data_IF_438346807417
#
_entry.id   IF_438346807417
#
_cell.length_a   1.000
_cell.length_b   1.000
_cell.length_c   1.000
_cell.angle_alpha   90.00
_cell.angle_beta   90.00
_cell.angle_gamma   90.00
#
_symmetry.space_group_name_H-M   'P 1'
#
loop_
_entity.id
_entity.type
_entity.pdbx_description
1 polymer ?
#
# COMPACT_ATOMS: atom_id res chain seq x y z
N UNK A 1 16.40 78.77 -22.71
CA UNK A 1 16.54 77.70 -23.68
C UNK A 1 18.00 76.49 -22.65
N UNK A 2 17.28 75.36 -22.73
CA UNK A 2 18.31 74.17 -21.68
C UNK A 2 17.37 72.95 -21.95
N UNK A 3 16.97 72.23 -22.67
CA UNK A 3 16.32 70.94 -22.97
C UNK A 3 17.71 69.76 -22.53
N UNK A 4 17.23 68.90 -21.07
CA UNK A 4 18.17 68.03 -21.13
C UNK A 4 17.08 66.80 -21.20
N UNK A 5 17.49 65.97 -22.24
CA UNK A 5 16.85 64.38 -22.37
C UNK A 5 17.30 63.83 -21.70
N UNK A 6 16.38 62.66 -20.71
CA UNK A 6 16.79 61.57 -20.05
C UNK A 6 16.35 60.46 -20.15
N UNK A 7 17.12 59.37 -20.87
CA UNK A 7 16.49 58.16 -21.48
C UNK A 7 15.93 57.85 -20.19
N UNK A 8 14.15 56.87 -20.38
CA UNK A 8 14.14 56.18 -19.61
C UNK A 8 14.17 55.09 -20.58
N UNK A 9 14.88 53.43 -20.03
CA UNK A 9 15.25 52.25 -20.56
C UNK A 9 13.81 51.63 -19.79
N UNK A 10 13.23 50.61 -20.50
CA UNK A 10 12.52 49.32 -19.67
C UNK A 10 13.15 48.61 -19.45
N UNK A 11 13.10 48.34 -17.97
CA UNK A 11 13.48 47.19 -17.78
C UNK A 11 12.27 45.94 -17.22
N UNK A 12 11.52 45.65 -18.15
CA UNK A 12 10.64 44.30 -17.67
C UNK A 12 11.20 43.33 -16.75
N UNK A 13 11.45 43.33 -15.45
CA UNK A 13 11.32 42.55 -14.45
C UNK A 13 10.53 41.23 -14.66
N UNK A 14 10.77 40.08 -15.63
CA UNK A 14 10.39 38.83 -14.80
C UNK A 14 10.65 38.16 -13.61
N UNK A 15 9.22 38.16 -13.25
CA UNK A 15 9.28 37.65 -12.15
C UNK A 15 9.28 36.05 -12.40
N UNK A 16 10.10 35.13 -12.11
CA UNK A 16 10.20 34.11 -11.99
C UNK A 16 9.59 33.74 -10.51
N UNK A 17 8.10 33.29 -11.06
CA UNK A 17 7.49 32.32 -10.19
C UNK A 17 8.13 30.90 -9.84
N UNK A 18 8.82 30.81 -9.19
CA UNK A 18 9.49 29.58 -8.64
C UNK A 18 9.11 28.67 -7.82
N UNK A 19 7.22 28.29 -8.59
CA UNK A 19 6.51 27.30 -7.87
C UNK A 19 7.12 26.29 -6.91
N UNK A 20 7.36 26.51 -5.99
CA UNK A 20 7.84 24.94 -5.54
C UNK A 20 7.56 23.90 -5.02
N UNK A 21 7.32 23.15 -6.35
CA UNK A 21 6.59 22.02 -6.22
C UNK A 21 7.43 21.15 -5.25
N UNK A 22 6.39 20.99 -4.39
CA UNK A 22 6.88 19.97 -2.92
C UNK A 22 6.71 18.83 -3.41
N UNK A 23 8.20 18.49 -3.47
CA UNK A 23 8.71 16.87 -3.98
C UNK A 23 8.58 16.06 -3.20
N UNK A 24 6.74 15.71 -3.57
CA UNK A 24 6.48 14.43 -2.70
C UNK A 24 7.15 13.11 -3.01
N UNK A 25 8.86 13.21 -3.13
CA UNK A 25 9.51 12.19 -3.69
C UNK A 25 9.97 10.98 -2.40
N UNK A 26 9.35 9.80 -2.96
CA UNK A 26 9.59 8.27 -2.20
C UNK A 26 10.73 8.21 -1.87
N UNK A 27 11.38 8.01 -0.48
CA UNK A 27 12.70 7.11 -0.23
C UNK A 27 12.27 5.47 -0.34
N UNK A 28 12.62 4.33 -1.28
CA UNK A 28 12.71 3.27 -1.15
C UNK A 28 12.77 2.93 0.40
N UNK A 29 11.61 1.52 0.82
CA UNK A 29 12.51 0.45 1.72
C UNK A 29 11.87 -0.64 1.57
N UNK A 30 13.26 -1.92 1.39
CA UNK A 30 13.26 -2.86 1.10
C UNK A 30 12.28 -3.72 2.02
N UNK A 31 11.44 -4.64 1.36
CA UNK A 31 10.69 -4.92 1.93
C UNK A 31 12.02 -6.74 2.08
N UNK A 32 12.59 -6.84 3.78
CA UNK A 32 13.56 -8.02 3.85
C UNK A 32 12.70 -9.33 4.41
N UNK A 33 11.06 -9.55 5.03
CA UNK A 33 10.50 -10.51 5.20
C UNK A 33 10.33 -11.59 4.36
N UNK A 34 9.68 -10.48 2.91
CA UNK A 34 8.50 -11.18 2.27
C UNK A 34 9.28 -12.96 1.52
N UNK A 35 8.18 -13.80 1.81
CA UNK A 35 8.44 -15.02 1.25
C UNK A 35 9.26 -16.38 2.54
N UNK A 36 10.01 -15.00 3.36
CA UNK A 36 11.07 -16.12 4.30
C UNK A 36 9.87 -16.69 5.50
N UNK A 37 10.34 -17.62 6.03
CA UNK A 37 9.76 -18.68 6.68
C UNK A 37 9.56 -18.24 8.37
N UNK A 38 8.61 -17.82 8.98
CA UNK A 38 8.36 -17.74 10.45
C UNK A 38 8.66 -18.51 11.06
N UNK A 39 9.26 -18.16 12.30
CA UNK A 39 9.44 -19.50 13.27
C UNK A 39 8.63 -19.50 14.42
N UNK A 40 7.25 -20.08 14.50
CA UNK A 40 6.23 -19.85 15.51
C UNK A 40 6.57 -21.30 16.31
N UNK A 41 7.40 -21.03 17.45
CA UNK A 41 7.46 -22.04 18.22
C UNK A 41 8.12 -22.83 18.01
N UNK A 42 7.48 -24.34 18.02
CA UNK A 42 7.89 -25.83 17.12
C UNK A 42 7.60 -25.87 16.21
N UNK A 43 7.25 -24.71 15.22
CA UNK A 43 6.68 -25.29 13.63
C UNK A 43 7.05 -24.04 13.12
N UNK A 44 7.57 -24.23 12.00
CA UNK A 44 7.88 -22.78 10.89
C UNK A 44 6.11 -22.77 10.03
N UNK A 45 6.05 -21.31 9.36
CA UNK A 45 5.21 -20.94 8.60
C UNK A 45 5.78 -19.95 6.85
N UNK A 46 5.15 -19.78 5.74
CA UNK A 46 6.09 -18.72 4.88
C UNK A 46 4.92 -18.07 4.85
N UNK A 47 3.41 -18.23 5.33
CA UNK A 47 1.89 -17.40 5.14
C UNK A 47 1.88 -16.35 5.73
N UNK A 48 2.68 -16.14 6.95
CA UNK A 48 2.98 -14.98 7.59
C UNK A 48 3.83 -13.58 6.77
N UNK A 49 3.92 -14.21 5.67
CA UNK A 49 5.14 -13.66 4.88
C UNK A 49 4.92 -13.22 3.70
N UNK A 50 4.29 -14.07 2.55
CA UNK A 50 4.00 -14.19 1.23
C UNK A 50 3.06 -13.34 0.99
N UNK A 51 2.92 -11.90 1.98
CA UNK A 51 2.25 -10.70 0.83
C UNK A 51 0.64 -11.51 0.81
N UNK A 52 0.06 -12.18 1.13
CA UNK A 52 -1.76 -12.38 0.88
C UNK A 52 -2.17 -12.42 2.33
N UNK A 53 -3.01 -11.61 2.52
CA UNK A 53 -3.80 -11.24 3.62
C UNK A 53 -5.40 -11.88 3.63
N UNK A 54 -4.90 -13.76 3.29
CA UNK A 54 -6.33 -14.65 3.38
C UNK A 54 -6.31 -15.31 5.14
N UNK A 55 -7.61 -15.21 5.30
CA UNK A 55 -8.05 -15.30 6.77
C UNK A 55 -7.98 -17.03 7.49
N UNK A 56 -7.56 -17.53 5.93
CA UNK A 56 -7.23 -18.88 6.91
C UNK A 56 -5.43 -19.72 6.86
N UNK A 57 -5.19 -18.39 6.33
CA UNK A 57 -3.63 -18.41 6.21
C UNK A 57 -2.96 -17.56 7.66
N UNK A 58 -3.86 -17.86 9.17
CA UNK A 58 -3.35 -17.23 10.11
C UNK A 58 -2.62 -17.53 10.89
N UNK A 59 -1.81 -16.76 12.12
CA UNK A 59 -1.06 -17.64 13.08
C UNK A 59 -2.13 -16.64 14.13
N UNK A 60 -1.77 -17.71 15.43
CA UNK A 60 -1.96 -17.32 17.02
C UNK A 60 -1.00 -17.22 17.82
N UNK A 61 -0.15 -17.30 17.27
CA UNK A 61 1.31 -18.08 17.87
C UNK A 61 1.73 -17.18 18.95
N UNK A 62 2.12 -17.01 19.91
CA UNK A 62 3.07 -16.36 21.13
C UNK A 62 4.39 -15.92 21.08
N UNK A 63 5.09 -16.87 20.57
CA UNK A 63 6.45 -16.19 19.79
C UNK A 63 6.17 -16.55 18.19
N UNK A 64 6.72 -15.26 17.42
CA UNK A 64 7.10 -15.76 15.63
C UNK A 64 8.42 -14.45 15.90
N UNK A 65 9.26 -15.77 15.59
CA UNK A 65 11.04 -15.28 14.87
C UNK A 65 10.98 -15.02 12.97
N UNK A 66 11.59 -14.48 12.99
CA UNK A 66 12.15 -13.47 11.53
C UNK A 66 13.81 -14.11 11.71
N UNK A 67 14.43 -14.48 10.60
CA UNK A 67 15.79 -14.14 10.23
C UNK A 67 15.31 -12.94 8.88
N UNK A 68 15.48 -11.83 8.78
CA UNK A 68 15.71 -11.10 7.70
C UNK A 68 16.91 -11.10 7.44
N UNK A 69 18.01 -11.14 7.65
CA UNK A 69 19.59 -11.62 7.07
C UNK A 69 20.60 -9.83 7.70
N UNK A 70 21.80 -10.71 7.08
CA UNK A 70 22.55 -9.47 7.96
C UNK A 70 22.46 -8.18 6.89
N UNK A 71 22.92 -7.21 7.38
CA UNK A 71 22.92 -5.68 6.41
C UNK A 71 22.05 -4.62 7.06
N UNK A 72 20.45 -4.73 7.42
CA UNK A 72 19.77 -3.45 8.09
C UNK A 72 20.79 -3.32 9.54
N UNK A 73 20.02 -2.06 9.30
CA UNK A 73 20.78 -1.25 10.50
C UNK A 73 19.18 -1.02 11.10
N UNK A 74 18.20 -0.70 11.11
CA UNK A 74 17.18 -0.15 11.30
C UNK A 74 16.01 -0.86 10.04
N UNK A 75 14.99 -1.32 11.36
CA UNK A 75 13.95 -1.87 10.46
C UNK A 75 12.44 -1.08 10.70
N UNK A 76 11.62 -1.17 9.46
CA UNK A 76 10.00 -1.11 10.29
C UNK A 76 9.41 -2.35 9.97
N UNK A 77 8.88 -3.00 10.93
CA UNK A 77 8.04 -4.14 11.49
C UNK A 77 6.89 -3.89 11.18
N UNK A 78 5.74 -4.43 10.30
CA UNK A 78 4.46 -3.70 10.31
C UNK A 78 3.90 -5.65 10.37
N UNK A 79 2.58 -5.65 11.51
CA UNK A 79 1.47 -6.44 11.70
C UNK A 79 0.04 -6.27 11.34
N UNK A 80 -0.51 -7.33 10.98
CA UNK A 80 -1.56 -7.24 10.41
C UNK A 80 -2.36 -8.14 10.89
N UNK A 81 -3.64 -7.88 12.24
CA UNK A 81 -4.31 -9.36 12.59
C UNK A 81 -6.04 -9.36 11.99
N UNK A 82 -6.36 -10.36 11.75
CA UNK A 82 -7.65 -10.41 10.61
C UNK A 82 -8.80 -9.50 11.76
N UNK A 83 -8.99 -10.06 13.25
CA UNK A 83 -10.56 -9.17 13.73
C UNK A 83 -12.06 -9.52 13.04
N UNK A 84 -12.44 -8.67 12.50
CA UNK A 84 -13.27 -9.06 11.65
C UNK A 84 -13.32 -8.12 10.57
N UNK A 85 -11.96 -7.65 10.25
CA UNK A 85 -10.94 -6.64 9.35
C UNK A 85 -11.15 -5.11 9.40
N UNK A 86 -11.84 -4.47 10.76
CA UNK A 86 -12.09 -3.52 11.23
C UNK A 86 -10.50 -3.11 11.72
N UNK A 87 -10.11 -1.74 11.67
CA UNK A 87 -8.92 -1.44 11.96
C UNK A 87 -8.60 -1.08 13.88
N UNK A 88 -9.93 -0.45 14.01
CA UNK A 88 -10.02 -0.80 15.63
C UNK A 88 -11.26 -1.07 15.60
N UNK A 89 -11.49 -1.50 16.97
CA UNK A 89 -12.78 -2.07 17.64
C UNK A 89 -14.31 -1.54 18.21
N UNK A 90 -13.29 -0.28 18.66
CA UNK A 90 -14.41 0.95 19.78
C UNK A 90 -14.24 2.01 19.41
N UNK A 91 -13.94 2.46 18.32
CA UNK A 91 -13.96 3.85 17.08
C UNK A 91 -14.86 4.58 16.70
N UNK A 92 -15.73 3.74 16.43
CA UNK A 92 -16.90 3.96 16.01
C UNK A 92 -18.66 3.51 16.60
N UNK A 93 -19.15 4.09 16.88
CA UNK A 93 -20.70 3.88 17.42
C UNK A 93 -21.99 3.11 16.43
N UNK A 94 -21.75 3.82 15.41
CA UNK A 94 -22.31 3.56 13.93
C UNK A 94 -22.32 1.82 13.94
N UNK A 95 -21.48 1.35 13.92
CA UNK A 95 -21.57 -0.84 14.32
C UNK A 95 -20.91 -1.26 14.69
N UNK A 96 -20.87 -2.73 15.75
CA UNK A 96 -20.33 -3.47 16.17
C UNK A 96 -19.28 -4.12 15.65
N UNK A 97 -17.54 -3.74 16.27
CA UNK A 97 -16.63 -4.62 15.72
C UNK A 97 -16.16 -5.59 16.53
N UNK A 98 -15.47 -6.54 15.87
CA UNK A 98 -14.55 -7.47 16.93
C UNK A 98 -13.46 -8.07 16.37
N UNK A 99 -13.00 -8.50 17.82
CA UNK A 99 -11.37 -8.76 16.98
C UNK A 99 -10.38 -8.63 18.51
N UNK A 100 -9.65 -9.58 18.07
CA UNK A 100 -8.48 -9.66 19.40
C UNK A 100 -7.29 -9.02 18.29
N UNK A 101 -7.06 -8.10 19.19
CA UNK A 101 -5.85 -7.09 18.59
C UNK A 101 -3.99 -7.39 19.04
N UNK A 102 -3.36 -7.94 18.57
CA UNK A 102 -1.70 -8.18 19.72
C UNK A 102 -1.57 -6.80 20.20
N UNK A 103 -1.76 -7.17 21.46
CA UNK A 103 -2.24 -5.86 22.35
C UNK A 103 -0.62 -5.57 22.95
N UNK A 104 0.24 -6.86 24.12
CA UNK A 104 1.28 -6.43 24.63
C UNK A 104 1.99 -7.65 24.29
N UNK A 105 3.46 -6.91 23.83
CA UNK A 105 4.42 -7.90 23.29
C UNK A 105 5.55 -6.83 23.55
N UNK A 106 6.56 -7.93 23.34
CA UNK A 106 7.96 -7.64 22.70
C UNK A 106 8.34 -7.79 21.34
N UNK A 107 9.35 -6.94 20.95
CA UNK A 107 10.03 -6.97 19.70
C UNK A 107 11.45 -7.40 20.40
N UNK A 108 11.95 -8.40 19.63
CA UNK A 108 13.34 -8.88 20.13
C UNK A 108 14.32 -9.10 19.28
N UNK A 109 15.70 -8.57 19.52
CA UNK A 109 16.65 -8.68 17.67
C UNK A 109 17.91 -10.17 18.32
N UNK A 110 18.54 -10.94 17.46
CA UNK A 110 19.38 -11.39 17.71
C UNK A 110 20.24 -11.05 16.60
N UNK A 111 21.66 -11.12 16.72
CA UNK A 111 22.84 -11.07 16.05
C UNK A 111 23.04 -12.95 15.36
N UNK A 112 22.89 -13.85 16.56
CA UNK A 112 23.54 -15.00 16.81
C UNK A 112 22.48 -16.62 17.12
N UNK A 113 21.28 -16.08 16.96
CA UNK A 113 20.20 -17.31 16.54
C UNK A 113 19.91 -17.94 15.21
N UNK A 114 20.01 -19.09 15.20
CA UNK A 114 20.08 -20.24 14.06
C UNK A 114 18.69 -20.67 13.75
N UNK A 115 17.30 -20.71 14.34
CA UNK A 115 16.65 -21.30 14.60
C UNK A 115 15.15 -20.77 15.02
N UNK A 116 15.43 -18.91 15.45
CA UNK A 116 14.53 -18.45 16.14
C UNK A 116 14.59 -18.65 17.54
N UNK A 117 14.96 -19.76 18.57
CA UNK A 117 14.41 -19.92 19.27
C UNK A 117 15.59 -20.21 21.03
N UNK A 118 17.01 -20.06 19.74
CA UNK A 118 18.30 -19.89 20.55
C UNK A 118 18.58 -18.39 20.66
N UNK A 119 20.09 -18.70 20.63
CA UNK A 119 20.89 -16.91 20.71
C UNK A 119 20.36 -16.20 21.81
N UNK A 120 21.52 -15.48 21.61
CA UNK A 120 21.30 -13.77 22.47
C UNK A 120 20.23 -13.05 22.27
N UNK A 121 18.89 -12.63 23.16
CA UNK A 121 17.91 -12.01 22.55
C UNK A 121 18.00 -10.40 23.49
N UNK A 122 17.93 -9.53 22.76
CA UNK A 122 18.01 -7.90 23.35
C UNK A 122 16.32 -7.52 23.21
N UNK A 123 15.93 -6.52 23.66
CA UNK A 123 14.44 -6.30 23.57
C UNK A 123 14.93 -4.98 22.83
N UNK A 124 14.00 -4.66 22.21
CA UNK A 124 14.47 -3.71 20.69
C UNK A 124 13.25 -2.75 20.78
N UNK A 125 12.17 -3.38 21.43
CA UNK A 125 10.82 -2.47 21.56
C UNK A 125 10.09 -3.22 22.34
N UNK A 126 9.09 -2.49 22.92
CA UNK A 126 7.83 -2.72 24.22
C UNK A 126 6.87 -2.30 23.33
N UNK A 127 5.47 -2.68 23.33
CA UNK A 127 4.55 -2.52 23.38
C UNK A 127 3.43 -3.10 24.14
N UNK A 128 2.64 -1.89 24.40
CA UNK A 128 1.66 -1.91 25.30
C UNK A 128 0.16 -1.81 24.97
N UNK A 129 -0.61 -2.11 25.30
CA UNK A 129 -1.93 -1.27 25.20
C UNK A 129 -2.77 -1.37 23.98
N UNK A 130 -1.89 -1.67 22.81
CA UNK A 130 -2.08 -1.73 21.32
C UNK A 130 -3.66 -2.22 21.15
N UNK A 131 -4.56 -1.10 21.00
CA UNK A 131 -5.95 -1.69 20.74
C UNK A 131 -6.02 -1.58 19.31
N UNK A 132 -5.56 -1.45 17.91
CA UNK A 132 -5.22 -1.96 16.81
C UNK A 132 -5.00 -3.21 16.14
N UNK A 133 -5.86 -3.18 15.33
CA UNK A 133 -5.17 -4.69 14.05
C UNK A 133 -4.20 -4.80 13.36
N UNK A 134 -3.56 -2.81 12.91
CA UNK A 134 -2.50 -3.15 12.06
C UNK A 134 -1.48 -2.30 12.68
N UNK A 135 -0.67 -2.29 12.70
CA UNK A 135 0.17 -1.07 13.30
C UNK A 135 1.74 -1.60 12.70
N UNK A 136 2.78 -0.52 12.48
CA UNK A 136 3.92 -0.50 12.28
C UNK A 136 5.33 0.00 13.08
N UNK A 137 5.71 -0.32 13.53
CA UNK A 137 7.09 0.16 14.62
C UNK A 137 8.21 -0.21 14.13
N UNK A 138 9.22 1.16 14.03
CA UNK A 138 10.36 1.15 14.14
C UNK A 138 11.64 0.74 15.17
N UNK A 139 12.56 -0.30 14.76
CA UNK A 139 13.25 -0.80 16.08
C UNK A 139 15.18 -0.40 14.97
N UNK A 140 16.19 -0.48 16.05
CA UNK A 140 17.74 -0.27 15.75
C UNK A 140 17.53 -1.75 15.50
N UNK A 141 18.82 -2.12 14.50
CA UNK A 141 18.64 -3.49 13.82
C UNK A 141 20.38 -3.47 13.81
N UNK A 142 21.29 -2.75 13.76
CA UNK A 142 22.67 -2.64 13.66
C UNK A 142 23.20 -3.76 13.99
N UNK A 143 23.87 -4.52 13.56
CA UNK A 143 24.38 -6.13 13.46
C UNK A 143 23.72 -7.27 14.21
N UNK A 144 22.32 -7.12 13.12
CA UNK A 144 21.43 -8.21 14.09
C UNK A 144 20.74 -8.42 12.51
N UNK A 145 20.24 -10.06 12.79
CA UNK A 145 19.58 -10.93 11.50
C UNK A 145 18.31 -11.05 12.01
N UNK A 146 18.42 -11.62 13.25
CA UNK A 146 17.15 -11.64 13.87
C UNK A 146 16.33 -10.72 14.10
N UNK A 147 14.89 -10.53 14.08
CA UNK A 147 13.71 -10.41 15.05
C UNK A 147 13.13 -11.47 15.78
N UNK A 148 12.24 -11.44 16.91
CA UNK A 148 11.54 -12.05 17.10
C UNK A 148 10.04 -11.23 18.04
N UNK A 149 9.16 -11.38 17.20
CA UNK A 149 7.88 -10.96 18.86
C UNK A 149 7.47 -12.03 19.56
N UNK A 150 7.05 -11.34 20.94
CA UNK A 150 6.93 -12.59 22.17
C UNK A 150 5.77 -11.72 22.84
N UNK A 151 4.42 -12.23 22.32
CA UNK A 151 3.19 -11.57 23.26
C UNK A 151 3.43 -12.14 24.77
N UNK A 152 3.45 -11.23 25.26
CA UNK A 152 2.65 -11.49 26.42
C UNK A 152 1.04 -11.77 27.11
N UNK A 153 0.46 -11.41 26.08
CA UNK A 153 -1.34 -11.92 26.66
C UNK A 153 -1.95 -12.95 25.35
N UNK A 154 -3.23 -12.55 25.19
CA UNK A 154 -3.57 -13.30 24.20
C UNK A 154 -3.25 -12.51 22.43
N UNK A 155 -3.23 -13.55 21.49
CA UNK A 155 -2.69 -13.26 20.15
C UNK A 155 -4.04 -13.14 19.38
N UNK A 156 -4.57 -12.66 18.45
CA UNK A 156 -5.81 -12.76 17.49
C UNK A 156 -4.85 -13.51 16.79
N UNK A 157 -5.87 -13.47 14.84
CA UNK A 157 -5.53 -14.21 14.15
C UNK A 157 -4.83 -13.10 13.39
N UNK A 158 -2.86 -13.46 13.51
CA UNK A 158 -1.79 -12.49 12.49
C UNK A 158 -2.21 -13.01 11.30
N UNK A 159 -2.34 -12.27 10.52
CA UNK A 159 -2.39 -12.17 9.20
C UNK A 159 -0.76 -12.07 8.05
N UNK A 160 -0.25 -11.57 8.87
CA UNK A 160 1.19 -10.65 7.94
C UNK A 160 1.92 -10.47 8.68
N UNK A 161 3.21 -10.39 9.25
CA UNK A 161 4.33 -9.56 9.25
C UNK A 161 5.21 -9.46 8.36
N UNK A 162 5.49 -8.45 8.16
CA UNK A 162 6.05 -7.15 6.87
C UNK A 162 7.34 -6.56 8.04
N UNK A 163 8.86 -6.93 7.79
CA UNK A 163 9.71 -6.42 8.08
C UNK A 163 10.48 -5.39 6.81
N UNK A 164 10.41 -4.26 6.84
CA UNK A 164 11.22 -3.30 5.51
C UNK A 164 12.58 -2.40 6.17
N UNK A 165 13.47 -2.67 5.13
CA UNK A 165 14.45 -2.26 5.73
C UNK A 165 14.43 -0.66 5.12
N UNK A 166 14.87 -0.02 6.75
CA UNK A 166 14.64 1.55 6.79
C UNK A 166 16.42 2.25 6.97
N UNK A 167 17.19 1.73 6.82
CA UNK A 167 18.81 1.81 6.87
C UNK A 167 18.66 3.24 6.23
N UNK A 168 18.69 3.71 4.81
CA UNK A 168 19.18 4.68 4.18
C UNK A 168 17.34 5.94 4.52
N UNK A 169 16.79 5.93 5.36
CA UNK A 169 15.94 6.63 5.42
C UNK A 169 14.27 6.47 5.13
N UNK A 170 13.98 5.19 4.67
CA UNK A 170 12.71 4.91 4.01
C UNK A 170 11.44 5.48 4.38
N UNK A 171 11.10 6.54 3.13
CA UNK A 171 9.48 6.76 3.51
C UNK A 171 8.68 6.24 2.82
N UNK A 172 8.25 5.21 1.89
CA UNK A 172 7.97 4.42 1.70
C UNK A 172 6.65 3.11 2.56
N UNK A 173 5.80 4.23 3.66
CA UNK A 173 5.23 3.74 4.42
C UNK A 173 3.34 4.11 4.28
N UNK A 174 2.76 3.48 4.42
CA UNK A 174 1.48 4.21 3.72
C UNK A 174 0.37 3.48 4.88
N UNK A 175 -0.73 4.22 5.47
CA UNK A 175 -2.06 4.06 6.02
C UNK A 175 -2.74 4.11 4.92
N UNK A 176 -3.55 2.92 5.05
CA UNK A 176 -4.98 3.41 4.07
C UNK A 176 -6.36 3.46 5.14
N UNK A 177 -6.35 5.02 5.48
CA UNK A 177 -7.56 5.49 6.29
C UNK A 177 -8.45 5.17 5.83
N UNK A 178 -10.25 4.67 6.13
CA UNK A 178 -11.17 4.80 5.37
C UNK A 178 -12.47 4.00 6.49
N UNK A 179 -13.36 3.66 5.50
CA UNK A 179 -14.52 3.52 6.19
C UNK A 179 -14.41 1.76 6.18
N UNK A 180 -16.02 1.18 5.73
CA UNK A 180 -16.70 -0.09 5.47
C UNK A 180 -15.86 -0.46 3.94
N UNK A 181 -15.85 0.74 3.55
CA UNK A 181 -15.68 0.52 1.84
C UNK A 181 -14.01 0.01 1.73
N UNK A 182 -12.81 0.81 2.54
CA UNK A 182 -11.89 0.83 2.64
C UNK A 182 -11.58 -1.27 3.69
N UNK A 183 -12.24 -1.26 4.51
CA UNK A 183 -12.40 -2.84 5.13
C UNK A 183 -12.77 -3.81 4.19
N UNK A 184 -13.72 -3.35 3.60
CA UNK A 184 -13.82 -4.61 2.37
C UNK A 184 -13.38 -4.67 0.97
N UNK A 185 -12.75 -3.64 0.72
CA UNK A 185 -12.00 -3.42 -0.95
C UNK A 185 -10.53 -3.41 -0.65
N UNK A 186 -9.90 -3.21 0.84
CA UNK A 186 -8.23 -3.56 0.75
C UNK A 186 -8.29 -4.76 1.69
N UNK A 187 -9.10 -4.74 2.33
CA UNK A 187 -8.56 -5.69 3.42
C UNK A 187 -9.58 -7.25 3.57
N UNK A 188 -10.65 -7.16 3.28
CA UNK A 188 -11.72 -8.67 3.27
C UNK A 188 -11.65 -9.50 2.29
N UNK A 189 -11.44 -8.48 0.90
CA UNK A 189 -11.55 -9.08 -0.62
C UNK A 189 -10.13 -9.90 -1.05
N UNK A 190 -10.50 -10.68 -1.89
CA UNK A 190 -9.16 -11.34 -2.33
C UNK A 190 -9.13 -10.64 -3.76
N UNK A 191 -7.96 -9.92 -3.72
CA UNK A 191 -7.63 -9.43 -5.09
C UNK A 191 -6.66 -10.50 -5.45
N UNK A 192 -5.89 -10.39 -6.97
CA UNK A 192 -5.32 -11.17 -7.68
C UNK A 192 -3.59 -10.03 -7.35
N UNK A 193 -3.47 -8.78 -6.77
CA UNK A 193 -2.79 -8.29 -6.90
C UNK A 193 -3.24 -6.81 -5.54
N UNK A 194 -1.82 -6.62 -4.36
CA UNK A 194 -2.49 -5.40 -3.52
C UNK A 194 -1.72 -4.45 -4.62
N UNK A 195 -2.43 -3.07 -4.39
CA UNK A 195 -1.61 -1.74 -4.36
C UNK A 195 -0.17 -1.98 -4.24
N UNK A 196 0.70 -2.38 -3.34
CA UNK A 196 1.71 -2.34 -2.75
C UNK A 196 2.42 -3.32 -4.35
N UNK A 197 2.02 -4.71 -4.49
CA UNK A 197 2.51 -5.50 -5.69
C UNK A 197 2.02 -4.89 -6.62
N UNK A 198 1.38 -4.24 -7.20
CA UNK A 198 1.29 -3.36 -8.07
C UNK A 198 2.54 -2.15 -9.09
N UNK A 199 2.61 -1.26 -7.63
CA UNK A 199 3.75 -0.49 -7.23
C UNK A 199 4.93 -1.14 -7.91
N UNK A 200 5.81 -2.50 -6.99
CA UNK A 200 6.74 -2.85 -7.04
C UNK A 200 6.62 -3.15 -8.41
N UNK A 201 5.63 -4.28 -8.87
CA UNK A 201 5.75 -4.70 -10.67
C UNK A 201 6.34 -3.63 -11.18
N UNK A 202 5.90 -2.28 -10.84
CA UNK A 202 5.90 -1.11 -12.14
C UNK A 202 7.24 -0.12 -11.58
N UNK A 203 7.79 -0.31 -10.32
CA UNK A 203 8.98 0.80 -9.88
C UNK A 203 9.50 -0.35 -8.71
N UNK A 204 10.42 -1.44 -9.72
CA UNK A 204 10.83 -2.79 -8.70
C UNK A 204 11.61 -2.33 -7.54
N UNK A 205 12.44 -1.03 -7.45
CA UNK A 205 13.16 -0.93 -6.07
C UNK A 205 12.31 -0.11 -5.07
N UNK A 206 10.81 -0.07 -5.38
CA UNK A 206 9.51 0.22 -4.20
C UNK A 206 8.95 -0.89 -3.89
N UNK A 207 8.51 -1.40 -2.52
CA UNK A 207 7.67 -1.76 -2.03
C UNK A 207 7.25 -1.32 -0.83
N UNK A 208 6.01 -0.92 -0.88
CA UNK A 208 5.71 0.11 -0.29
C UNK A 208 5.21 -0.52 0.84
N UNK A 209 5.34 -0.44 2.36
CA UNK A 209 4.45 -0.84 3.41
C UNK A 209 3.58 -0.26 3.81
N UNK A 210 2.58 -1.26 3.59
CA UNK A 210 0.79 -0.89 3.93
C UNK A 210 0.21 -1.31 4.93
N UNK A 211 -0.55 -0.29 5.82
CA UNK A 211 -0.69 -0.74 6.78
C UNK A 211 -2.36 -0.18 6.68
N UNK A 212 -3.56 -1.32 6.94
CA UNK A 212 -5.17 -1.50 6.20
C UNK A 212 -5.66 -1.00 7.76
N UNK A 213 -6.13 0.30 7.60
CA UNK A 213 -7.15 1.53 8.25
C UNK A 213 -8.51 1.30 8.25
N UNK A 214 -9.34 0.79 7.49
CA UNK A 214 -10.74 0.73 7.25
C UNK A 214 -11.36 0.19 8.73
N UNK A 215 -12.57 1.39 8.89
CA UNK A 215 -13.41 0.83 10.12
C UNK A 215 -14.98 1.20 9.52
N UNK A 216 -15.90 0.03 9.64
CA UNK A 216 -16.91 0.20 9.14
C UNK A 216 -17.60 1.26 9.88
N UNK A 217 -18.68 1.87 9.10
CA UNK A 217 -20.06 2.95 9.83
C UNK A 217 -19.46 3.98 10.55
N UNK A 218 -17.91 3.96 10.44
CA UNK A 218 -17.10 5.33 10.83
C UNK A 218 -17.16 6.38 9.81
N UNK A 219 -17.65 7.93 10.35
CA UNK A 219 -17.80 8.68 9.39
C UNK A 219 -16.44 9.93 9.79
N UNK A 220 -16.23 11.20 9.11
CA UNK A 220 -15.44 11.97 9.76
C UNK A 220 -15.47 12.72 10.96
N UNK A 221 -16.42 12.67 11.59
CA UNK A 221 -16.78 12.71 13.34
C UNK A 221 -16.11 12.22 14.04
N UNK A 222 -16.50 10.83 13.94
CA UNK A 222 -15.60 9.81 14.65
C UNK A 222 -14.05 9.77 14.45
N UNK A 223 -13.51 10.11 13.35
CA UNK A 223 -12.55 10.00 12.83
C UNK A 223 -11.82 11.49 13.61
N UNK A 224 -12.29 12.57 13.72
CA UNK A 224 -11.66 14.00 14.59
C UNK A 224 -11.78 13.57 15.55
N UNK A 225 -12.52 12.63 16.35
CA UNK A 225 -12.82 12.07 17.70
C UNK A 225 -11.73 11.28 18.44
N UNK A 226 -11.18 10.70 17.46
CA UNK A 226 -10.18 9.68 17.79
C UNK A 226 -8.84 9.89 16.76
N UNK A 227 -9.03 11.49 16.71
CA UNK A 227 -7.65 12.03 16.07
C UNK A 227 -6.01 11.76 16.49
N UNK A 228 -5.99 11.65 17.64
CA UNK A 228 -4.74 11.26 18.47
C UNK A 228 -4.63 9.92 18.36
N UNK A 229 -5.56 9.03 17.85
CA UNK A 229 -5.51 7.84 18.61
C UNK A 229 -4.97 7.39 16.98
N UNK A 230 -5.39 7.93 15.75
CA UNK A 230 -4.88 7.58 14.57
C UNK A 230 -3.68 7.92 14.41
N UNK A 231 -2.92 9.19 15.23
CA UNK A 231 -1.78 10.11 15.32
C UNK A 231 -0.59 8.60 16.22
N UNK A 232 -1.16 8.50 16.70
CA UNK A 232 -0.15 7.63 17.63
C UNK A 232 0.00 6.43 17.07
N UNK A 233 -1.06 5.62 16.97
CA UNK A 233 -1.16 4.46 16.14
C UNK A 233 -0.52 4.05 14.50
N UNK A 234 -0.87 5.19 13.75
CA UNK A 234 -0.69 4.88 12.72
C UNK A 234 0.26 6.52 12.01
N UNK A 235 0.56 7.34 12.68
CA UNK A 235 1.18 8.73 12.82
C UNK A 235 3.14 8.11 12.69
N UNK A 236 3.09 6.73 12.06
CA UNK A 236 4.73 6.56 11.71
C UNK A 236 4.75 6.26 10.30
N UNK A 237 3.69 6.64 9.72
CA UNK A 237 4.01 6.49 7.88
C UNK A 237 4.57 7.63 7.17
N UNK A 238 4.41 8.16 6.07
CA UNK A 238 4.76 9.15 5.75
C UNK A 238 3.30 9.68 4.53
N UNK A 239 2.41 8.85 4.77
CA UNK A 239 1.34 8.80 3.44
C UNK A 239 -0.17 8.52 4.44
N UNK A 240 -1.32 9.16 4.37
CA UNK A 240 -1.93 9.04 4.30
C UNK A 240 -2.80 8.74 3.33
N UNK A 241 -3.33 7.20 2.70
CA UNK A 241 -3.97 7.22 1.96
C UNK A 241 -5.54 7.09 2.18
N UNK A 242 -6.47 8.08 1.85
CA UNK A 242 -7.59 8.36 2.93
C UNK A 242 -8.80 8.05 1.99
N UNK A 243 -9.68 7.36 2.42
CA UNK A 243 -11.24 7.05 1.90
C UNK A 243 -12.30 7.63 2.63
N UNK A 244 -12.84 8.66 2.60
CA UNK A 244 -14.04 8.91 3.47
C UNK A 244 -14.97 9.95 2.53
N UNK A 245 -16.16 9.94 3.70
CA UNK A 245 -16.82 10.67 3.25
C UNK A 245 -18.55 10.03 2.46
N UNK A 246 -18.85 8.38 2.51
CA UNK A 246 -19.50 7.89 2.10
C UNK A 246 -20.97 7.84 3.28
N UNK A 247 -20.22 7.79 4.11
CA UNK A 247 -21.26 7.86 5.76
C UNK A 247 -21.68 9.10 5.72
N UNK A 248 -21.09 10.23 5.87
CA UNK A 248 -20.98 11.78 6.00
C UNK A 248 -22.31 12.09 4.96
N UNK A 249 -22.35 11.28 3.77
CA UNK A 249 -23.23 11.90 2.95
C UNK A 249 -24.35 10.62 2.28
N UNK A 250 -24.55 10.34 3.71
CA UNK A 250 -25.72 8.65 3.55
C UNK A 250 -26.98 9.52 3.41
N UNK A 251 -27.54 8.74 2.24
CA UNK A 251 -28.83 8.90 1.79
C UNK A 251 -29.02 9.74 0.78
N UNK A 252 -27.57 10.71 0.17
CA UNK A 252 -27.73 11.66 -0.80
C UNK A 252 -27.80 13.15 -0.56
N UNK A 253 -28.33 13.37 0.76
CA UNK A 253 -28.26 14.53 1.05
C UNK A 253 -26.81 15.39 0.94
N UNK A 254 -27.00 16.66 1.61
CA UNK A 254 -25.73 17.49 2.02
C UNK A 254 -25.55 17.97 3.61
N UNK A 255 -27.17 17.10 3.88
CA UNK A 255 -27.18 18.12 5.94
C UNK A 255 -25.92 17.58 6.40
N UNK A 256 -25.21 17.23 6.07
CA UNK A 256 -23.67 16.99 6.91
C UNK A 256 -22.78 17.41 6.42
N UNK A 257 -22.71 18.04 5.34
CA UNK A 257 -21.34 18.45 4.63
C UNK A 257 -20.73 19.31 5.02
N UNK A 258 -20.92 20.33 5.68
CA UNK A 258 -20.56 21.54 6.13
C UNK A 258 -20.00 20.68 7.85
N UNK A 259 -20.08 19.98 8.45
CA UNK A 259 -19.41 18.83 9.24
C UNK A 259 -18.18 18.36 8.92
N UNK A 260 -18.69 17.46 7.44
CA UNK A 260 -17.47 16.95 6.64
C UNK A 260 -16.57 17.38 6.13
N UNK A 261 -16.62 18.67 5.63
CA UNK A 261 -15.66 19.45 5.35
C UNK A 261 -14.61 20.04 6.58
N UNK A 262 -15.20 20.75 8.08
CA UNK A 262 -14.61 21.25 8.64
C UNK A 262 -13.80 20.10 9.07
N UNK A 263 -14.31 18.36 9.64
CA UNK A 263 -13.54 17.37 10.05
C UNK A 263 -12.72 17.23 9.29
N UNK A 264 -12.10 17.07 7.48
CA UNK A 264 -11.41 16.62 7.02
C UNK A 264 -10.15 17.34 6.51
N UNK A 265 -10.61 18.77 6.60
CA UNK A 265 -9.28 19.98 7.30
C UNK A 265 -8.75 19.87 8.17
N UNK A 266 -9.69 19.23 9.31
CA UNK A 266 -8.92 18.99 10.66
C UNK A 266 -8.29 17.64 10.50
N UNK A 267 -8.33 16.63 9.55
CA UNK A 267 -7.72 15.73 9.60
C UNK A 267 -6.07 15.93 8.33
N UNK A 268 -6.88 16.55 7.39
CA UNK A 268 -5.42 16.90 6.29
C UNK A 268 -4.50 17.91 7.46
N UNK A 269 -4.72 18.88 8.24
CA UNK A 269 -4.20 19.63 8.81
C UNK A 269 -3.22 18.99 9.94
N UNK A 270 -3.97 18.22 10.71
CA UNK A 270 -3.65 17.00 11.54
C UNK A 270 -1.83 16.38 10.95
N UNK A 271 -2.69 15.59 9.94
CA UNK A 271 -1.62 14.54 8.98
C UNK A 271 -0.56 15.67 8.76
N UNK A 272 -0.54 16.85 8.37
CA UNK A 272 0.55 18.29 7.35
C UNK A 272 1.70 18.14 8.76
N UNK A 273 0.84 18.01 9.68
CA UNK A 273 1.48 18.89 11.18
C UNK A 273 2.41 17.76 11.90
N UNK A 274 2.23 16.65 11.08
CA UNK A 274 2.97 15.50 11.78
C UNK A 274 4.03 14.82 10.95
N UNK A 275 3.99 15.82 9.82
CA UNK A 275 4.95 15.56 8.74
C UNK A 275 4.37 14.23 7.51
N UNK A 276 3.10 14.05 7.74
CA UNK A 276 2.23 13.21 6.97
C UNK A 276 1.97 13.65 5.60
N UNK A 277 1.58 13.01 4.41
CA UNK A 277 1.19 13.78 3.16
C UNK A 277 -0.81 12.82 2.94
N UNK A 278 -1.32 13.61 3.23
CA UNK A 278 -2.26 12.64 2.71
C UNK A 278 -2.61 12.68 1.47
N UNK A 279 -3.50 11.85 0.69
CA UNK A 279 -3.92 11.48 -0.24
C UNK A 279 -5.41 10.74 0.06
N UNK A 280 -6.46 11.84 -0.73
CA UNK A 280 -7.70 11.81 -0.82
C UNK A 280 -8.22 11.18 -1.96
N UNK A 281 -8.73 9.90 -1.84
CA UNK A 281 -9.97 9.29 -2.87
C UNK A 281 -11.09 10.07 -2.97
N UNK A 282 -11.74 10.37 -4.74
CA UNK A 282 -12.95 11.32 -4.45
C UNK A 282 -14.09 9.88 -3.95
N UNK A 283 -14.93 10.39 -3.23
CA UNK A 283 -15.77 9.25 -2.47
C UNK A 283 -16.56 8.60 -3.81
N UNK A 284 -16.21 6.79 -3.44
CA UNK A 284 -17.16 5.62 -4.21
C UNK A 284 -18.71 6.40 -4.77
N UNK A 285 -18.80 5.69 -5.72
CA UNK A 285 -20.43 5.99 -5.98
C UNK A 285 -20.61 5.09 -5.65
N UNK A 286 -22.19 5.62 -5.57
CA UNK A 286 -23.08 4.08 -5.42
C UNK A 286 -23.76 4.02 -6.64
N UNK A 287 -24.74 2.23 -6.34
CA UNK A 287 -25.53 2.09 -7.24
C UNK A 287 -26.97 2.56 -6.95
N UNK A 288 -27.32 3.70 -7.50
CA UNK A 288 -28.26 4.41 -7.22
C UNK A 288 -29.64 3.40 -7.89
N UNK A 289 -29.28 2.67 -8.30
CA UNK A 289 -31.09 1.15 -8.47
C UNK A 289 -30.87 0.21 -7.27
N UNK A 290 -30.34 0.20 -6.66
CA UNK A 290 -29.39 -0.74 -5.78
C UNK A 290 -29.65 0.12 -4.14
N UNK A 291 -29.00 0.73 -3.95
CA UNK A 291 -28.77 1.65 -2.79
C UNK A 291 -30.25 2.93 -2.26
N UNK A 292 -30.64 3.00 -3.80
CA UNK A 292 -32.11 3.96 -3.80
C UNK A 292 -31.49 5.75 -3.43
N UNK A 293 -30.03 5.80 -3.52
CA UNK A 293 -29.39 7.14 -3.66
C UNK A 293 -28.09 7.75 -4.48
N UNK A 294 -27.58 8.15 -4.32
CA UNK A 294 -26.44 8.61 -5.22
C UNK A 294 -25.21 9.95 -4.00
N UNK A 295 -24.08 9.80 -4.64
CA UNK A 295 -23.43 10.63 -3.22
C UNK A 295 -23.69 12.17 -3.80
N UNK A 296 -24.05 13.33 -3.15
CA UNK A 296 -24.35 14.37 -3.29
C UNK A 296 -23.27 14.92 -3.71
N UNK A 297 -23.57 15.40 -5.42
CA UNK A 297 -22.29 16.63 -5.80
C UNK A 297 -21.18 17.47 -5.40
N UNK A 298 -21.95 17.83 -4.07
CA UNK A 298 -21.68 18.88 -3.36
C UNK A 298 -20.23 18.09 -2.34
N UNK A 299 -20.41 16.95 -1.85
CA UNK A 299 -19.24 16.62 -1.14
C UNK A 299 -18.09 16.09 -2.37
N UNK A 300 -18.44 15.80 -3.57
CA UNK A 300 -17.32 15.57 -4.19
C UNK A 300 -15.99 17.11 -4.92
N UNK A 301 -17.34 18.19 -5.00
CA UNK A 301 -16.72 19.05 -4.86
C UNK A 301 -16.03 19.93 -3.87
N UNK A 302 -16.27 19.07 -2.65
CA UNK A 302 -15.86 19.58 -1.06
C UNK A 302 -13.98 18.66 -1.78
N UNK A 303 -14.46 17.42 -1.55
CA UNK A 303 -13.00 16.49 -2.12
C UNK A 303 -12.29 16.95 -3.15
N UNK A 304 -12.40 17.71 -4.09
CA UNK A 304 -11.49 18.44 -4.97
C UNK A 304 -11.24 19.52 -4.85
N UNK A 305 -11.70 20.51 -3.78
CA UNK A 305 -11.74 21.58 -3.09
C UNK A 305 -10.66 21.34 -2.12
N UNK A 306 -10.33 20.12 -1.27
CA UNK A 306 -9.08 19.81 -0.23
C UNK A 306 -7.96 19.62 -1.29
N UNK A 307 -8.23 18.78 -1.99
CA UNK A 307 -6.90 18.71 -2.91
C UNK A 307 -6.49 19.96 -3.65
N UNK A 308 -6.85 20.74 -3.96
CA UNK A 308 -6.56 21.97 -4.88
C UNK A 308 -6.09 22.73 -3.63
N UNK A 309 -6.95 23.13 -2.71
CA UNK A 309 -6.61 24.96 -1.84
C UNK A 309 -5.07 23.90 -0.61
N UNK A 310 -5.09 22.76 -0.19
CA UNK A 310 -3.85 22.27 0.25
C UNK A 310 -2.77 20.92 -0.48
N UNK A 311 -2.73 21.60 -1.63
CA UNK A 311 -2.02 20.99 -2.86
C UNK A 311 -1.08 19.67 -2.64
N UNK A 312 -2.68 18.48 -2.53
CA UNK A 312 -2.23 17.77 -1.90
C UNK A 312 -1.78 16.48 -3.66
N UNK A 313 -1.21 15.63 -3.63
CA UNK A 313 -1.39 14.33 -4.29
C UNK A 313 -2.52 13.91 -4.80
N UNK A 314 -3.15 13.83 -6.02
CA UNK A 314 -4.47 13.19 -6.55
C UNK A 314 -4.37 11.41 -5.96
N UNK A 315 -5.90 11.38 -5.44
CA UNK A 315 -5.70 10.39 -5.36
C UNK A 315 -6.94 9.56 -5.88
N UNK A 316 -7.15 8.46 -6.18
CA UNK A 316 -7.83 7.51 -7.21
C UNK A 316 -9.30 8.69 -6.85
N UNK A 317 -9.74 8.60 -8.60
CA UNK A 317 -11.44 8.79 -8.92
C UNK A 317 -12.54 7.45 -8.23
N UNK A 318 -12.38 6.89 -7.57
CA UNK A 318 -14.09 6.05 -7.02
C UNK A 318 -14.87 6.63 -7.37
N UNK A 319 -15.35 7.74 -7.50
CA UNK A 319 -16.59 7.91 -7.94
C UNK A 319 -17.28 7.43 -9.71
N UNK A 320 -16.21 8.05 -10.77
CA UNK A 320 -16.37 8.10 -11.60
C UNK A 320 -15.92 6.60 -12.12
N UNK A 321 -15.22 6.16 -11.51
CA UNK A 321 -14.93 4.72 -11.84
C UNK A 321 -16.24 3.66 -11.25
N UNK A 322 -16.78 3.49 -10.66
CA UNK A 322 -17.55 2.76 -9.71
C UNK A 322 -18.98 3.26 -10.20
N UNK A 323 -19.17 4.56 -10.73
CA UNK A 323 -20.46 4.73 -11.51
C UNK A 323 -20.62 4.59 -13.11
N UNK A 324 -19.50 4.30 -13.44
CA UNK A 324 -19.12 3.55 -14.69
C UNK A 324 -19.59 1.95 -14.38
N UNK A 325 -19.17 1.29 -13.33
CA UNK A 325 -18.79 -0.30 -13.36
C UNK A 325 -19.78 -0.37 -11.74
N UNK A 326 -20.91 0.17 -12.34
CA UNK A 326 -22.21 -0.79 -11.15
C UNK A 326 -22.42 -2.00 -10.48
N UNK A 327 -21.70 -3.14 -11.61
CA UNK A 327 -21.49 -4.15 -11.43
C UNK A 327 -20.97 -4.79 -10.42
N UNK A 328 -19.18 -3.68 -9.76
CA UNK A 328 -18.63 -4.12 -9.06
C UNK A 328 -19.07 -3.70 -7.56
N UNK A 329 -20.33 -3.17 -7.31
CA UNK A 329 -20.68 -3.05 -6.27
C UNK A 329 -21.82 -4.27 -5.78
N UNK A 330 -21.81 -4.07 -4.45
CA UNK A 330 -22.53 -5.61 -3.53
C UNK A 330 -24.16 -5.16 -4.10
N UNK A 331 -24.81 -6.36 -3.28
CA UNK A 331 -26.24 -6.15 -3.34
C UNK A 331 -27.05 -4.94 -2.80
N UNK A 332 -26.20 -4.45 -1.96
CA UNK A 332 -26.80 -2.87 -1.24
C UNK A 332 -26.37 -1.66 -2.25
N UNK A 333 -25.33 -1.55 -3.43
CA UNK A 333 -25.96 -1.11 -3.95
C UNK A 333 -24.29 0.02 -3.53
N UNK A 334 -23.52 -0.12 -2.25
CA UNK A 334 -22.80 0.95 -1.72
C UNK A 334 -21.19 0.00 -1.61
N UNK A 335 -21.44 -0.93 -1.08
CA UNK A 335 -19.98 -1.21 -0.54
C UNK A 335 -18.91 -2.27 -1.91
N UNK A 336 -17.78 -2.54 -2.16
CA UNK A 336 -17.14 -3.24 -2.95
C UNK A 336 -17.49 -4.66 -2.51
N UNK A 337 -17.42 -5.42 -4.35
CA UNK A 337 -18.19 -6.66 -4.14
C UNK A 337 -16.86 -7.25 -4.27
N UNK A 338 -16.79 -8.55 -3.70
CA UNK A 338 -15.65 -9.50 -3.84
C UNK A 338 -15.43 -10.26 -5.00
N UNK A 339 -16.83 -10.99 -5.35
CA UNK A 339 -17.32 -11.70 -5.91
C UNK A 339 -17.14 -10.90 -7.62
N UNK A 340 -17.44 -10.13 -7.99
CA UNK A 340 -16.94 -9.39 -9.34
C UNK A 340 -15.96 -8.49 -9.09
N UNK A 341 -14.65 -8.62 -8.29
CA UNK A 341 -13.65 -7.83 -8.21
C UNK A 341 -14.02 -6.46 -7.74
N UNK A 342 -14.55 -5.82 -6.98
CA UNK A 342 -14.26 -4.59 -6.46
C UNK A 342 -13.56 -4.16 -5.86
N UNK A 343 -13.15 -5.15 -4.69
CA UNK A 343 -11.72 -5.09 -4.01
C UNK A 343 -10.13 -4.74 -4.82
N UNK A 344 -9.96 -5.60 -6.15
CA UNK A 344 -9.25 -5.68 -6.78
C UNK A 344 -9.36 -4.21 -7.54
N UNK A 345 -10.34 -3.84 -7.67
CA UNK A 345 -10.27 -2.47 -8.96
C UNK A 345 -9.66 -1.57 -8.14
N UNK A 346 -10.29 -1.66 -6.83
CA UNK A 346 -10.10 -0.37 -5.90
C UNK A 346 -8.00 -0.28 -5.67
N UNK A 347 -7.55 -1.78 -5.46
CA UNK A 347 -6.36 -1.80 -5.49
C UNK A 347 -5.54 -1.55 -6.55
N UNK A 348 -5.93 -1.44 -8.05
CA UNK A 348 -5.79 -1.33 -8.52
C UNK A 348 -5.52 0.36 -9.38
N UNK A 349 -6.94 1.32 -8.57
CA UNK A 349 -6.68 2.76 -8.89
C UNK A 349 -5.84 3.29 -8.00
N UNK A 350 -5.64 2.74 -6.57
CA UNK A 350 -4.67 3.42 -5.70
C UNK A 350 -3.04 3.43 -6.37
N UNK A 351 -2.99 1.87 -6.72
CA UNK A 351 -2.01 1.87 -7.58
C UNK A 351 -1.48 2.45 -8.27
N UNK A 352 -2.49 3.31 -9.75
CA UNK A 352 -2.45 4.56 -10.64
C UNK A 352 -2.15 5.71 -10.30
N UNK A 353 -3.11 5.90 -9.01
CA UNK A 353 -2.93 7.59 -8.44
C UNK A 353 -1.93 7.70 -8.16
N UNK A 354 -1.12 6.55 -7.29
CA UNK A 354 -0.21 6.83 -6.16
C UNK A 354 1.22 6.68 -7.28
N UNK A 355 1.39 6.30 -8.73
CA UNK A 355 2.30 5.52 -9.30
C UNK A 355 3.64 6.85 -9.67
N UNK A 356 2.60 7.96 -10.00
CA UNK A 356 3.67 9.68 -10.32
C UNK A 356 4.52 9.77 -8.76
N UNK A 357 4.37 9.07 -7.55
CA UNK A 357 4.96 9.46 -6.76
C UNK A 357 6.14 8.96 -6.61
N UNK A 358 6.28 7.88 -7.54
CA UNK A 358 7.45 6.32 -7.24
C UNK A 358 8.06 7.42 -8.39
N UNK A 359 7.77 7.87 -10.04
CA UNK A 359 8.11 8.08 -10.95
C UNK A 359 9.49 9.63 -11.27
N UNK A 360 8.75 9.76 -10.05
CA UNK A 360 9.33 11.36 -9.35
C UNK A 360 10.91 10.90 -8.95
N UNK A 361 11.23 10.00 -7.81
CA UNK A 361 12.21 9.83 -7.20
C UNK A 361 12.13 11.40 -6.46
N UNK A 362 12.84 10.79 -5.01
CA UNK A 362 14.13 11.79 -4.62
C UNK A 362 14.88 12.40 -5.16
N UNK A 363 14.60 13.81 -5.73
CA UNK A 363 15.78 14.26 -6.48
C UNK A 363 16.83 14.45 -5.86
N UNK A 364 16.83 14.29 -4.49
CA UNK A 364 17.72 14.34 -3.43
C UNK A 364 18.83 13.55 -2.99
N UNK A 365 18.32 12.04 -3.73
CA UNK A 365 19.74 11.12 -3.29
C UNK A 365 20.71 11.34 -4.97
N UNK A 366 21.66 12.10 -4.35
CA UNK A 366 22.99 12.16 -5.11
C UNK A 366 23.68 10.55 -5.76
N UNK A 367 23.79 10.14 -6.87
CA UNK A 367 24.66 9.33 -7.36
C UNK A 367 25.12 8.15 -6.42
N UNK A 368 24.57 7.05 -7.41
CA UNK A 368 25.18 5.61 -6.85
C UNK A 368 26.46 5.43 -6.69
N UNK A 369 27.30 5.49 -5.80
CA UNK A 369 28.77 5.22 -5.47
C UNK A 369 28.80 3.73 -6.04
N UNK A 370 29.74 3.60 -7.00
CA UNK A 370 29.96 2.64 -8.36
C UNK A 370 31.15 1.55 -7.82
N UNK A 371 31.40 1.23 -6.22
CA UNK A 371 32.29 1.10 -5.79
C UNK A 371 32.20 -0.72 -4.79
N UNK A 372 30.76 -1.14 -5.22
CA UNK A 372 30.45 -2.47 -4.29
C UNK A 372 29.87 -3.03 -5.36
N UNK A 373 31.28 -4.07 -6.03
CA UNK A 373 31.23 -5.57 -6.75
C UNK A 373 30.78 -6.13 -5.57
N UNK A 374 29.41 -6.60 -5.46
CA UNK A 374 29.16 -8.52 -4.86
C UNK A 374 29.30 -9.37 -5.56
N UNK A 375 30.62 -10.26 -5.49
CA UNK A 375 30.60 -11.31 -5.70
C UNK A 375 29.59 -12.08 -5.51
N UNK A 376 28.53 -12.42 -6.08
CA UNK A 376 27.55 -13.22 -6.30
C UNK A 376 27.66 -14.42 -7.05
N UNK A 377 27.34 -15.45 -5.71
CA UNK A 377 27.58 -17.00 -6.41
C UNK A 377 26.64 -17.26 -6.03
N UNK A 378 26.13 -17.93 -7.41
CA UNK A 378 24.27 -18.69 -7.57
C UNK A 378 23.93 -17.72 -8.79
N UNK A 379 24.07 -18.87 -10.34
CA UNK A 379 23.26 -18.10 -11.59
C UNK A 379 21.63 -18.70 -10.90
N UNK A 380 21.18 -17.08 -10.85
CA UNK A 380 19.65 -17.15 -10.76
C UNK A 380 19.62 -16.98 -12.72
N UNK A 381 18.84 -17.96 -13.11
CA UNK A 381 18.84 -17.85 -14.49
C UNK A 381 17.43 -16.81 -14.39
N UNK A 382 17.36 -15.78 -15.07
CA UNK A 382 15.76 -14.58 -14.91
C UNK A 382 15.27 -15.47 -16.39
N UNK A 383 13.91 -15.43 -16.40
CA UNK A 383 13.14 -15.77 -18.07
C UNK A 383 13.74 -14.16 -18.39
N UNK A 384 13.91 -14.36 -20.02
CA UNK A 384 13.97 -13.86 -21.30
C UNK A 384 12.91 -13.51 -21.85
N UNK A 385 11.94 -12.47 -21.21
CA UNK A 385 11.17 -11.72 -22.12
C UNK A 385 11.02 -11.07 -23.26
N UNK A 386 10.47 -10.95 -24.31
CA UNK A 386 10.83 -10.19 -25.25
C UNK A 386 9.91 -10.58 -26.70
N UNK A 387 9.56 -9.06 -27.53
CA UNK A 387 8.32 -9.44 -28.69
C UNK A 387 9.58 -9.67 -29.61
N UNK A 388 8.64 -10.22 -30.63
CA UNK A 388 8.93 -10.65 -32.35
C UNK A 388 7.70 -10.32 -33.02
N UNK A 389 7.82 -9.34 -33.86
CA UNK A 389 6.52 -9.08 -34.40
C UNK A 389 5.21 -8.91 -33.48
N UNK A 390 4.10 -9.44 -33.89
CA UNK A 390 2.81 -9.16 -33.00
C UNK A 390 2.55 -10.41 -31.90
N UNK A 391 4.02 -11.16 -31.30
CA UNK A 391 4.25 -12.03 -30.34
C UNK A 391 5.30 -11.93 -29.42
N UNK A 392 4.66 -12.03 -28.15
CA UNK A 392 5.07 -12.39 -27.22
C UNK A 392 5.95 -13.10 -26.93
N UNK A 393 7.32 -13.49 -26.46
CA UNK A 393 7.96 -14.59 -25.78
C UNK A 393 8.55 -14.76 -24.67
N UNK A 394 7.80 -15.77 -23.33
CA UNK A 394 8.68 -16.20 -22.52
C UNK A 394 10.03 -17.19 -22.40
N UNK A 395 10.88 -17.31 -22.05
CA UNK A 395 12.04 -18.09 -22.78
C UNK A 395 12.64 -17.90 -20.90
N UNK A 396 12.67 -19.69 -20.77
CA UNK A 396 13.75 -19.85 -19.57
C UNK A 396 13.56 -21.42 -18.64
N UNK A 397 13.99 -21.26 -17.71
CA UNK A 397 13.67 -22.61 -17.48
C UNK A 397 12.58 -22.53 -15.87
N UNK A 398 11.79 -22.45 -16.77
CA UNK A 398 10.15 -22.20 -16.04
C UNK A 398 9.38 -23.01 -14.81
N UNK A 399 10.55 -23.37 -13.79
CA UNK A 399 10.54 -24.81 -13.09
C UNK A 399 9.13 -24.00 -12.40
N UNK A 400 8.36 -24.98 -11.86
CA UNK A 400 7.52 -24.22 -10.55
C UNK A 400 6.62 -23.43 -10.96
N UNK A 401 6.11 -22.69 -12.48
CA UNK A 401 5.84 -21.62 -12.86
C UNK A 401 4.25 -22.12 -13.17
N UNK A 402 3.03 -21.89 -12.10
CA UNK A 402 1.81 -22.41 -12.66
C UNK A 402 0.95 -21.01 -13.69
N UNK A 403 1.28 -20.13 -13.93
CA UNK A 403 0.80 -19.93 -15.11
C UNK A 403 2.04 -18.68 -15.47
N UNK A 404 1.37 -17.62 -16.93
CA UNK A 404 1.96 -16.71 -17.64
C UNK A 404 1.18 -15.83 -18.22
N UNK A 405 1.16 -14.56 -16.83
CA UNK A 405 -0.18 -13.86 -17.62
C UNK A 405 0.30 -12.55 -18.16
N UNK A 406 -0.30 -11.80 -19.12
CA UNK A 406 -0.03 -11.04 -19.87
C UNK A 406 -0.78 -9.98 -20.28
N UNK A 407 -0.51 -8.52 -19.49
CA UNK A 407 -1.99 -7.42 -19.00
C UNK A 407 -1.42 -6.69 -19.92
N UNK A 408 -1.48 -5.65 -20.65
CA UNK A 408 -1.73 -3.98 -21.19
C UNK A 408 -1.19 -2.97 -19.91
N UNK A 409 -0.29 -2.04 -20.68
CA UNK A 409 -0.03 -1.07 -19.43
C UNK A 409 -0.85 -0.47 -18.56
N UNK A 410 -2.23 -0.74 -18.97
CA UNK A 410 -3.42 -0.23 -18.18
C UNK A 410 -3.58 -1.05 -17.18
N UNK A 411 -3.17 -2.34 -17.16
CA UNK A 411 -3.55 -3.60 -15.95
C UNK A 411 -4.68 -4.40 -16.97
N UNK A 412 -5.18 -4.01 -17.90
CA UNK A 412 -6.19 -5.07 -18.49
C UNK A 412 -5.67 -6.48 -18.89
N UNK A 413 -6.27 -7.38 -18.79
CA UNK A 413 -6.12 -9.06 -19.01
C UNK A 413 -6.12 -8.85 -20.11
N UNK A 414 -5.27 -9.50 -21.05
CA UNK A 414 -5.02 -9.49 -22.43
C UNK A 414 -4.91 -11.37 -22.51
N UNK A 415 -4.05 -11.86 -21.73
CA UNK A 415 -4.41 -13.38 -22.17
C UNK A 415 -3.53 -14.29 -21.20
N UNK A 416 -3.88 -15.38 -20.23
CA UNK A 416 -3.22 -16.05 -19.67
C UNK A 416 -3.32 -17.04 -19.85
N UNK A 417 -2.07 -17.76 -19.47
CA UNK A 417 -2.01 -19.21 -19.85
C UNK A 417 -1.43 -20.03 -18.56
N UNK A 418 -1.96 -21.23 -18.39
CA UNK A 418 -2.08 -21.93 -17.01
C UNK A 418 -0.95 -23.23 -17.47
N UNK A 419 0.21 -23.40 -16.91
CA UNK A 419 1.47 -24.46 -17.03
C UNK A 419 1.31 -25.41 -16.07
N UNK A 420 0.80 -26.25 -16.62
CA UNK A 420 0.85 -27.42 -15.65
C UNK A 420 2.11 -29.10 -16.00
N UNK A 421 3.32 -28.33 -16.94
CA UNK A 421 4.68 -28.83 -16.98
C UNK A 421 5.34 -28.16 -17.01
N UNK A 422 6.76 -28.14 -17.29
CA UNK A 422 7.67 -27.34 -17.10
C UNK A 422 7.57 -26.99 -18.55
N UNK A 423 7.64 -25.86 -19.32
CA UNK A 423 8.01 -25.02 -20.38
C UNK A 423 9.42 -24.74 -20.73
N UNK A 424 9.95 -24.71 -21.62
CA UNK A 424 11.27 -23.45 -21.95
C UNK A 424 10.80 -22.62 -22.55
N UNK A 425 9.45 -22.12 -23.21
CA UNK A 425 9.22 -21.40 -23.69
C UNK A 425 7.46 -21.05 -23.84
N UNK A 426 7.04 -19.72 -23.02
CA UNK A 426 5.48 -19.71 -23.67
C UNK A 426 5.77 -18.40 -24.35
N UNK A 427 4.45 -18.77 -25.32
CA UNK A 427 4.40 -17.87 -26.47
C UNK A 427 3.24 -17.02 -26.29
N UNK A 428 2.89 -15.49 -26.59
CA UNK A 428 1.74 -15.01 -26.92
C UNK A 428 1.39 -14.82 -28.38
N UNK A 429 0.36 -14.87 -28.89
CA UNK A 429 0.58 -14.72 -30.15
C UNK A 429 -0.82 -13.60 -30.91
N UNK A 430 -0.40 -12.46 -31.93
CA UNK A 430 -1.40 -11.73 -32.12
C UNK A 430 -2.01 -10.07 -31.48
N UNK A 431 -0.69 -10.20 -30.96
CA UNK A 431 -0.54 -8.89 -29.36
C UNK A 431 -0.70 -7.71 -30.20
N UNK A 432 -2.03 -7.06 -29.96
CA UNK A 432 -2.14 -5.26 -30.62
C UNK A 432 -0.69 -4.81 -30.26
N UNK A 433 -0.38 -3.74 -30.97
CA UNK A 433 0.52 -3.15 -30.73
C UNK A 433 0.55 -1.91 -29.78
N UNK A 434 1.55 -2.49 -28.72
CA UNK A 434 1.44 -1.69 -27.32
C UNK A 434 2.85 -1.97 -26.35
N UNK A 435 2.48 -1.09 -25.14
CA UNK A 435 3.48 -2.12 -24.32
C UNK A 435 2.32 -2.97 -23.02
N UNK A 436 2.70 -3.81 -22.56
CA UNK A 436 2.80 -5.10 -21.78
C UNK A 436 3.41 -5.37 -20.89
N UNK A 437 2.62 -5.74 -19.81
CA UNK A 437 3.84 -6.56 -18.48
C UNK A 437 3.08 -8.12 -18.66
N UNK A 438 4.29 -8.51 -18.69
CA UNK A 438 4.43 -10.35 -18.29
C UNK A 438 4.59 -10.47 -16.81
N UNK A 439 3.84 -11.59 -16.63
CA UNK A 439 2.79 -11.70 -14.74
C UNK A 439 3.57 -13.38 -15.23
N UNK A 440 4.72 -13.62 -14.45
CA UNK A 440 5.41 -15.07 -13.96
C UNK A 440 4.80 -15.34 -12.95
N UNK A 441 4.12 -16.20 -12.61
CA UNK A 441 3.26 -16.89 -11.19
C UNK A 441 3.63 -18.30 -11.34
N UNK A 442 4.62 -18.80 -10.11
CA UNK A 442 5.33 -19.53 -9.81
C UNK A 442 4.65 -20.56 -8.33
N UNK A 443 4.97 -21.69 -7.84
CA UNK A 443 3.91 -21.91 -6.91
C UNK A 443 4.46 -20.93 -5.34
N UNK A 444 6.02 -20.01 -5.29
CA UNK A 444 6.30 -19.67 -4.34
C UNK A 444 7.19 -18.02 -4.64
N UNK A 445 6.72 -17.84 -6.23
CA UNK A 445 7.51 -16.66 -6.36
C UNK A 445 6.28 -16.01 -7.42
N UNK A 446 6.74 -14.70 -7.83
CA UNK A 446 5.70 -13.80 -8.76
C UNK A 446 6.96 -12.54 -9.50
N UNK A 447 7.19 -12.92 -10.86
CA UNK A 447 8.10 -12.17 -11.91
C UNK A 447 7.11 -11.48 -12.37
N UNK A 448 7.62 -9.84 -12.62
CA UNK A 448 7.12 -9.19 -14.08
C UNK A 448 8.27 -8.55 -14.41
N UNK A 449 7.82 -8.38 -15.83
CA UNK A 449 8.33 -7.81 -17.10
C UNK A 449 7.26 -7.12 -17.80
N UNK A 450 8.04 -5.82 -18.13
CA UNK A 450 7.49 -4.87 -19.19
C UNK A 450 8.00 -5.51 -20.61
N UNK A 451 7.44 -5.48 -21.99
CA UNK A 451 7.71 -6.07 -23.11
C UNK A 451 6.79 -5.03 -24.04
N UNK A 452 7.43 -4.30 -25.35
CA UNK A 452 6.76 -3.52 -26.11
C UNK A 452 6.67 -4.32 -27.34
N UNK A 453 5.29 -4.85 -27.70
CA UNK A 453 5.22 -4.77 -29.46
C UNK A 453 5.16 -3.95 -30.28
N UNK A 454 5.93 -3.65 -31.29
CA UNK A 454 6.15 -2.81 -32.53
C UNK A 454 4.99 -3.16 -33.74
#
# INVERSE_FOLDING_TARGET
MGCFTLKMTNTTAAFLLCGMCASYGITPNKLVSGGLPAHTGTTTTDYLTDGYLTNWKSSSAKEIALNVGEGPKKLLINWESFGDCAWATDFTSGCGHSGVALSNFKILTSANSTDGTDGDWEVAATIQNNPVMARGVTIDFAGKSWFKIVSEGDVGKLLEIEAFDMSAGGTDTWFFMGTSISQMGIKQQDTDSTTAQLIHAKFPEYTPAMLRGGIGCINSTEVVEHLSEYLEYAGNVKFWAIEMGTNDAWGGGDWNLNTYVSNMQTIIDSAKAHGITPVIARIIATDSAKAGWQINPAFLEAVDKFVEDNDLPQGPDFYSYFKEHPELLASDGVHPNGDTKGGQAMHHLWAEALAPLYAVGDTAAKTPDSSTTLKMSGTFMVPRIYAQGKNIFVEGNLLNVTSVTLVSATGQLISQKALSKNYGQVQFENIPTGQYIAIIRGQNAVQTSTVQVK
#
